data_IF_561442005939
#
_entry.id   IF_561442005939
#
_cell.length_a   1.000
_cell.length_b   1.000
_cell.length_c   1.000
_cell.angle_alpha   90.00
_cell.angle_beta   90.00
_cell.angle_gamma   90.00
#
_symmetry.space_group_name_H-M   'P 1'
#
loop_
_entity.id
_entity.type
_entity.pdbx_description
1 polymer ?
#
# COMPACT_ATOMS: atom_id res chain seq x y z
N UNK A 1 -11.89 -0.87 3.18
CA UNK A 1 -11.56 -2.04 3.10
C UNK A 1 -10.64 -2.48 3.77
N UNK A 2 -9.82 -1.83 4.18
CA UNK A 2 -8.16 -1.89 5.11
C UNK A 2 -7.36 -2.95 4.61
N UNK A 3 -7.50 -3.67 3.73
CA UNK A 3 -6.67 -4.44 2.93
C UNK A 3 -6.65 -4.58 1.64
N UNK A 4 -6.93 -3.34 0.67
CA UNK A 4 -7.23 -3.61 -0.60
C UNK A 4 -6.47 -3.37 -1.34
N UNK A 5 -5.78 -4.50 -2.31
CA UNK A 5 -3.99 -5.25 -2.90
C UNK A 5 -4.88 -5.90 -4.00
N UNK A 6 -4.03 -5.94 -4.77
CA UNK A 6 -4.11 -7.13 -6.38
C UNK A 6 -4.73 -8.43 -5.90
N UNK A 7 -4.01 -8.95 -4.95
CA UNK A 7 -4.45 -10.32 -5.00
C UNK A 7 -6.47 -10.81 -4.28
N UNK A 8 -6.74 -9.56 -3.57
CA UNK A 8 -8.16 -9.21 -3.26
C UNK A 8 -8.90 -8.43 -4.77
N UNK A 9 -8.42 -8.23 -5.77
CA UNK A 9 -9.13 -7.69 -6.58
C UNK A 9 -9.53 -8.94 -7.79
N UNK A 10 -10.38 -8.99 -8.44
CA UNK A 10 -10.59 -9.52 -9.86
C UNK A 10 -10.69 -9.00 -11.30
N UNK A 11 -10.11 -9.17 -12.09
CA UNK A 11 -9.81 -8.44 -12.91
C UNK A 11 -10.59 -9.19 -14.59
N UNK A 12 -10.54 -8.45 -15.35
CA UNK A 12 -11.16 -8.92 -16.65
C UNK A 12 -10.76 -7.97 -18.05
N UNK A 13 -10.59 -8.68 -19.11
CA UNK A 13 -9.78 -7.73 -20.02
C UNK A 13 -11.31 -7.81 -20.90
N UNK A 14 -11.17 -6.19 -21.52
CA UNK A 14 -12.28 -5.51 -21.74
C UNK A 14 -11.68 -4.71 -22.95
N UNK A 15 -12.36 -4.31 -24.47
CA UNK A 15 -12.13 -3.38 -25.64
C UNK A 15 -11.45 -2.36 -25.05
N UNK A 16 -11.26 -1.74 -23.87
CA UNK A 16 -10.82 -0.63 -23.53
C UNK A 16 -9.39 -0.81 -22.13
N UNK A 17 -9.12 -2.25 -22.10
CA UNK A 17 -8.27 -2.84 -21.72
C UNK A 17 -8.72 -3.53 -19.57
N UNK A 18 -7.96 -3.62 -18.69
CA UNK A 18 -8.08 -4.18 -17.90
C UNK A 18 -9.91 -3.78 -17.13
N UNK A 19 -10.51 -4.60 -16.37
CA UNK A 19 -11.74 -3.78 -16.09
C UNK A 19 -11.84 -4.83 -14.32
N UNK A 20 -12.09 -3.94 -13.44
CA UNK A 20 -12.64 -4.81 -11.98
C UNK A 20 -13.77 -5.38 -12.34
N UNK A 21 -13.99 -6.66 -11.70
CA UNK A 21 -15.25 -6.91 -11.81
C UNK A 21 -15.52 -7.48 -10.39
N UNK A 22 -14.49 -7.49 -9.39
CA UNK A 22 -14.76 -8.16 -8.38
C UNK A 22 -13.99 -7.76 -7.25
N UNK A 23 -14.43 -7.45 -5.93
CA UNK A 23 -14.00 -7.38 -4.63
C UNK A 23 -13.62 -8.46 -3.43
N UNK A 24 -12.90 -9.05 -2.93
CA UNK A 24 -12.92 -10.38 -2.03
C UNK A 24 -12.39 -9.66 -0.52
N UNK A 25 -12.59 -10.80 0.28
CA UNK A 25 -11.45 -10.33 1.61
C UNK A 25 -12.44 -9.28 2.56
N UNK A 26 -13.47 -8.99 3.14
CA UNK A 26 -14.01 -8.19 3.34
C UNK A 26 -14.12 -8.15 5.01
N UNK A 27 -13.45 -9.38 5.19
CA UNK A 27 -13.12 -9.63 6.79
C UNK A 27 -12.94 -8.51 7.83
N UNK A 28 -11.93 -7.72 7.47
CA UNK A 28 -11.31 -6.77 8.10
C UNK A 28 -12.05 -5.01 7.62
N UNK A 29 -13.20 -5.37 6.51
CA UNK A 29 -13.78 -3.84 6.15
C UNK A 29 -14.61 -3.52 7.79
N UNK A 30 -14.55 -1.99 8.16
CA UNK A 30 -15.31 -0.67 8.79
C UNK A 30 -14.64 0.75 8.55
N UNK A 31 -15.57 1.28 9.57
CA UNK A 31 -14.98 2.68 9.28
C UNK A 31 -13.51 2.70 9.24
N UNK A 32 -12.69 3.91 8.85
CA UNK A 32 -11.43 4.36 8.65
C UNK A 32 -10.86 5.29 8.23
N UNK A 33 -9.82 5.77 8.03
CA UNK A 33 -9.33 6.76 7.13
C UNK A 33 -9.27 6.52 6.24
N UNK A 34 -9.74 7.22 4.83
CA UNK A 34 -9.56 6.73 3.61
C UNK A 34 -8.27 6.83 3.06
N UNK A 35 -7.63 7.48 3.87
CA UNK A 35 -6.03 7.81 3.19
C UNK A 35 -4.88 6.49 3.54
N UNK A 36 -5.73 5.94 4.63
CA UNK A 36 -5.19 4.72 5.24
C UNK A 36 -5.20 3.30 4.51
N UNK A 37 -6.70 3.47 3.60
CA UNK A 37 -6.83 2.34 2.57
C UNK A 37 -6.45 2.43 1.13
N UNK A 38 -5.69 3.96 1.06
CA UNK A 38 -5.13 4.59 -0.42
C UNK A 38 -3.93 4.03 0.32
N UNK A 39 -3.04 4.78 1.19
CA UNK A 39 -1.74 3.91 1.58
C UNK A 39 -1.45 2.79 1.40
N UNK A 40 -2.14 1.45 1.96
CA UNK A 40 -2.41 0.40 1.93
C UNK A 40 -2.17 0.24 0.13
N UNK A 41 -3.17 0.54 -0.89
CA UNK A 41 -3.07 0.49 -1.45
C UNK A 41 -1.94 0.42 -2.23
N UNK A 42 -1.94 1.83 -2.08
CA UNK A 42 -0.24 2.27 -2.97
C UNK A 42 1.07 1.65 -2.53
N UNK A 43 1.11 0.66 -1.50
CA UNK A 43 2.08 -0.31 -0.95
C UNK A 43 2.23 -1.34 -2.25
N UNK A 44 1.05 -1.28 -2.21
CA UNK A 44 1.00 -3.14 -3.07
C UNK A 44 0.55 -2.43 -4.74
N UNK A 45 0.13 -1.28 -5.13
CA UNK A 45 0.05 -1.62 -6.47
C UNK A 45 0.55 -0.54 -7.11
N UNK A 46 1.16 0.73 -6.84
CA UNK A 46 3.03 1.19 -6.97
C UNK A 46 3.77 -0.05 -6.49
N UNK A 47 3.58 -0.89 -6.36
CA UNK A 47 4.55 -1.75 -5.58
C UNK A 47 5.80 -1.06 -4.46
N UNK A 48 5.39 -0.39 -3.94
CA UNK A 48 6.55 0.73 -3.04
C UNK A 48 7.28 -0.58 -1.76
N UNK A 49 6.76 -1.36 -1.71
CA UNK A 49 7.38 -2.24 -0.90
C UNK A 49 9.17 -2.59 -1.27
N UNK A 50 8.96 -2.49 -2.85
CA UNK A 50 10.09 -2.66 -3.79
C UNK A 50 10.84 -1.54 -4.09
N UNK A 51 12.20 -2.08 -4.47
CA UNK A 51 12.33 -0.82 -5.30
C UNK A 51 12.41 -0.84 -6.89
N UNK A 52 11.47 0.07 -7.79
CA UNK A 52 11.33 0.24 -9.22
C UNK A 52 11.59 1.73 -9.52
N UNK A 53 12.52 2.69 -8.58
CA UNK A 53 12.86 3.60 -8.94
C UNK A 53 11.78 4.63 -8.20
N UNK A 54 12.78 6.00 -8.08
CA UNK A 54 12.29 7.06 -7.71
C UNK A 54 11.30 7.78 -8.36
N UNK A 55 11.30 7.77 -9.67
CA UNK A 55 10.71 8.53 -10.74
C UNK A 55 9.68 7.30 -11.06
N UNK A 56 9.61 6.42 -10.75
CA UNK A 56 8.44 5.51 -11.54
C UNK A 56 7.74 5.69 -10.27
N UNK A 57 8.10 5.97 -9.09
CA UNK A 57 7.36 5.40 -7.98
C UNK A 57 6.39 6.48 -7.59
N UNK A 58 6.88 8.13 -8.32
CA UNK A 58 6.48 9.32 -8.09
C UNK A 58 5.11 9.17 -9.55
N UNK A 59 5.42 8.98 -10.21
CA UNK A 59 4.44 8.68 -11.48
C UNK A 59 3.55 7.90 -11.22
N UNK A 60 3.65 6.96 -10.39
CA UNK A 60 2.07 6.04 -10.06
C UNK A 60 1.33 6.54 -9.03
N UNK A 61 2.33 7.00 -8.05
CA UNK A 61 1.39 8.09 -6.74
C UNK A 61 0.88 8.85 -7.82
N UNK A 62 0.96 9.72 -8.46
CA UNK A 62 0.30 10.80 -8.72
C UNK A 62 -0.42 10.42 -9.92
N UNK A 63 -0.55 9.13 -10.79
CA UNK A 63 -1.81 8.66 -11.20
C UNK A 63 -2.85 7.90 -10.16
N UNK A 64 -2.21 7.36 -9.40
CA UNK A 64 -3.17 7.00 -8.59
C UNK A 64 -4.09 7.89 -7.72
N UNK A 65 -3.31 9.49 -7.31
CA UNK A 65 -4.05 10.04 -6.68
C UNK A 65 -5.21 10.85 -7.50
N UNK A 66 -4.59 10.78 -8.83
CA UNK A 66 -5.36 11.63 -10.13
C UNK A 66 -6.74 10.43 -10.06
N UNK A 67 -6.72 9.80 -10.45
CA UNK A 67 -7.43 8.50 -10.56
C UNK A 67 -8.54 8.43 -9.13
N UNK A 68 -8.04 8.32 -7.39
CA UNK A 68 -8.96 8.31 -6.67
C UNK A 68 -9.93 9.56 -6.54
N UNK A 69 -9.46 10.59 -7.13
CA UNK A 69 -10.14 12.06 -6.86
C UNK A 69 -10.34 12.43 -5.87
N UNK A 70 -10.52 13.75 -5.70
CA UNK A 70 -11.06 14.70 -4.23
C UNK A 70 -9.37 15.58 -4.08
N UNK A 71 -9.27 15.88 -2.64
CA UNK A 71 -8.42 16.45 -2.26
C UNK A 71 -7.10 15.60 -1.83
N UNK A 72 -6.75 14.32 -2.09
CA UNK A 72 -5.67 13.52 -1.53
C UNK A 72 -4.73 13.81 -2.53
N UNK A 73 -3.36 13.90 -2.44
CA UNK A 73 -2.19 14.45 -2.89
C UNK A 73 -1.28 13.17 -2.88
N UNK A 74 -0.31 12.70 -4.01
CA UNK A 74 0.17 11.84 -4.36
C UNK A 74 1.19 12.34 -3.11
N UNK A 75 1.65 13.17 -2.46
CA UNK A 75 2.27 13.44 -1.48
C UNK A 75 1.59 12.87 -0.09
N UNK A 76 0.26 13.58 0.14
CA UNK A 76 -0.30 12.85 1.15
C UNK A 76 0.02 10.92 1.00
N UNK A 77 -0.20 10.40 0.47
CA UNK A 77 0.22 8.77 0.16
C UNK A 77 1.25 8.43 0.84
N UNK A 78 2.77 9.43 0.03
CA UNK A 78 3.80 9.27 0.77
C UNK A 78 4.30 9.28 2.27
N UNK A 79 3.62 10.38 2.86
CA UNK A 79 3.29 10.77 4.55
C UNK A 79 2.55 9.66 5.27
N UNK A 80 1.26 9.37 4.10
CA UNK A 80 1.00 8.47 5.23
C UNK A 80 0.96 6.82 5.09
N UNK A 81 1.44 6.15 3.93
CA UNK A 81 2.18 4.68 3.48
C UNK A 81 3.16 3.86 4.80
N UNK A 82 4.23 4.87 5.47
CA UNK A 82 5.07 4.35 6.60
C UNK A 82 4.27 4.64 7.35
N UNK A 83 3.53 5.07 8.00
CA UNK A 83 2.90 5.05 9.59
C UNK A 83 1.66 3.62 9.07
N UNK A 84 1.24 3.64 7.98
CA UNK A 84 0.04 2.30 8.02
C UNK A 84 0.64 1.39 8.02
N UNK A 85 1.88 1.08 7.21
CA UNK A 85 2.61 -0.24 7.68
C UNK A 85 3.32 -0.20 8.64
N UNK A 86 3.87 1.09 9.59
CA UNK A 86 4.08 0.60 11.12
C UNK A 86 2.96 -0.48 11.73
N UNK A 87 2.00 0.47 11.65
CA UNK A 87 0.88 -0.14 11.98
C UNK A 87 0.40 -1.69 11.86
N UNK A 88 0.22 -1.81 10.55
CA UNK A 88 0.04 -3.47 10.40
C UNK A 88 1.44 -4.20 10.69
N UNK A 89 2.73 -3.88 10.65
CA UNK A 89 3.68 -4.70 11.32
C UNK A 89 3.01 -4.94 13.12
N UNK A 90 2.87 -3.93 13.63
CA UNK A 90 2.64 -3.76 14.79
C UNK A 90 1.62 -4.42 15.33
N UNK A 91 0.34 -4.54 14.93
CA UNK A 91 -0.33 -5.57 14.18
C UNK A 91 -0.61 -7.09 14.36
N UNK A 92 0.18 -7.40 13.33
CA UNK A 92 0.96 -9.05 13.42
C UNK A 92 1.73 -9.58 14.32
N UNK A 93 2.90 -8.36 14.90
CA UNK A 93 3.47 -8.62 15.71
C UNK A 93 2.69 -9.20 17.24
N UNK A 94 1.79 -7.98 17.49
CA UNK A 94 1.00 -7.88 18.56
C UNK A 94 0.35 -9.62 18.30
N UNK A 95 -0.77 -9.90 17.44
CA UNK A 95 -1.44 -10.62 17.27
C UNK A 95 -0.88 -12.04 17.53
N UNK A 96 0.13 -12.54 16.67
CA UNK A 96 1.23 -13.47 17.40
C UNK A 96 1.57 -13.33 18.65
N UNK A 97 2.01 -12.83 19.07
CA UNK A 97 2.44 -12.75 20.37
C UNK A 97 1.04 -13.03 21.99
N UNK A 98 -0.47 -12.63 21.22
CA UNK A 98 -1.70 -13.20 21.88
C UNK A 98 -1.83 -14.53 21.18
N UNK A 99 -1.04 -15.18 20.67
CA UNK A 99 -1.80 -16.69 20.12
C UNK A 99 -2.30 -16.52 18.72
N UNK A 100 -2.89 -15.71 18.63
CA UNK A 100 -3.78 -15.79 17.11
C UNK A 100 -3.57 -16.51 15.94
N UNK A 101 -3.79 -17.73 15.49
CA UNK A 101 -3.72 -18.69 14.82
C UNK A 101 -3.13 -18.02 13.24
N UNK A 102 -4.35 -17.71 12.97
CA UNK A 102 -4.09 -16.18 11.64
C UNK A 102 -2.56 -15.47 12.01
N UNK A 103 -2.76 -14.77 12.40
CA UNK A 103 -1.59 -14.29 12.54
C UNK A 103 0.16 -15.18 12.83
N UNK A 104 -0.06 -16.23 13.69
CA UNK A 104 1.17 -17.21 13.74
C UNK A 104 1.27 -17.53 12.30
N UNK A 105 0.13 -17.83 11.68
CA UNK A 105 0.62 -18.56 10.23
C UNK A 105 1.56 -17.96 9.63
N UNK A 106 1.44 -16.54 9.37
CA UNK A 106 1.89 -16.04 8.13
C UNK A 106 3.65 -16.06 8.96
N UNK A 107 3.68 -16.25 10.07
CA UNK A 107 5.18 -16.38 10.06
C UNK A 107 5.64 -17.54 8.95
N UNK A 108 4.84 -18.40 8.14
CA UNK A 108 5.27 -19.10 7.44
C UNK A 108 5.72 -18.92 6.32
N UNK A 109 5.06 -17.29 5.59
CA UNK A 109 5.78 -16.36 4.82
C UNK A 109 6.55 -15.60 5.43
N UNK A 110 7.25 -15.00 6.42
CA UNK A 110 8.42 -14.66 6.55
C UNK A 110 7.52 -13.02 7.50
N UNK A 111 6.75 -13.27 7.62
CA UNK A 111 5.98 -11.70 8.42
C UNK A 111 6.28 -12.32 10.26
N UNK A 112 6.15 -10.55 10.69
CA UNK A 112 6.44 -9.23 9.99
C UNK A 112 7.96 -8.88 9.41
N UNK A 113 8.56 -9.61 9.61
CA UNK A 113 10.31 -9.68 9.24
C UNK A 113 10.53 -9.36 8.10
N UNK A 114 9.45 -9.33 7.29
CA UNK A 114 10.19 -9.61 5.50
C UNK A 114 9.08 -8.04 4.96
N UNK A 115 7.99 -7.62 5.98
CA UNK A 115 7.25 -6.42 5.72
C UNK A 115 8.40 -5.13 6.07
N UNK A 116 8.96 -5.18 7.72
CA UNK A 116 9.56 -4.80 8.24
C UNK A 116 10.76 -4.31 7.44
N UNK A 117 11.58 -5.73 6.81
CA UNK A 117 12.89 -5.01 5.66
C UNK A 117 12.45 -4.34 4.41
N UNK A 118 11.31 -4.47 4.11
CA UNK A 118 10.62 -3.83 3.30
C UNK A 118 10.46 -2.32 3.60
N UNK A 119 9.74 -2.08 4.55
CA UNK A 119 9.57 -0.70 4.94
C UNK A 119 11.00 -0.03 5.31
N UNK A 120 11.80 -0.70 6.00
CA UNK A 120 13.01 0.37 5.75
C UNK A 120 13.61 0.10 4.37
N UNK A 121 13.41 -0.28 3.62
CA UNK A 121 13.53 -0.32 1.94
C UNK A 121 13.16 0.95 1.14
N UNK A 122 11.82 1.23 1.40
CA UNK A 122 10.90 2.01 1.57
C UNK A 122 11.37 3.80 2.25
N UNK A 123 11.80 3.39 3.37
CA UNK A 123 12.10 4.57 4.34
C UNK A 123 13.38 5.17 3.83
N UNK A 124 13.85 4.59 3.25
CA UNK A 124 15.68 5.22 2.45
C UNK A 124 15.13 5.20 1.22
N UNK A 125 14.44 5.48 0.50
CA UNK A 125 14.45 5.75 -0.99
C UNK A 125 13.26 6.93 -0.81
N UNK A 126 12.56 7.19 0.11
CA UNK A 126 11.32 8.34 0.59
C UNK A 126 11.93 9.49 -0.07
N UNK A 127 12.88 10.09 0.53
CA UNK A 127 13.30 11.29 0.31
C UNK A 127 13.18 12.22 -1.24
N UNK A 128 13.97 10.76 -1.72
CA UNK A 128 14.23 10.49 -3.66
C UNK A 128 12.55 10.69 -3.91
N UNK A 129 11.62 9.90 -3.29
CA UNK A 129 10.77 9.71 -4.25
C UNK A 129 9.77 11.19 -3.66
N UNK A 130 9.74 11.58 -2.75
CA UNK A 130 9.35 12.82 -2.65
C UNK A 130 9.63 13.96 -3.50
N UNK A 131 11.46 13.96 -3.73
CA UNK A 131 12.04 15.24 -4.70
C UNK A 131 11.40 14.75 -6.05
N UNK A 132 11.32 13.71 -6.14
CA UNK A 132 10.74 13.59 -7.99
C UNK A 132 9.26 14.21 -7.70
N UNK A 133 8.21 14.03 -7.00
CA UNK A 133 6.96 14.62 -7.09
C UNK A 133 6.93 16.30 -7.11
N UNK A 134 7.79 16.59 -6.02
CA UNK A 134 8.10 18.50 -6.44
C UNK A 134 8.88 18.51 -7.63
N UNK A 135 9.41 17.87 -8.03
CA UNK A 135 10.08 18.48 -9.64
C UNK A 135 8.86 18.12 -10.49
N UNK A 136 7.87 17.55 -10.72
CA UNK A 136 7.34 17.04 -12.04
C UNK A 136 6.00 17.50 -11.88
N UNK A 137 5.65 18.69 -10.84
CA UNK A 137 4.37 19.09 -10.79
C UNK A 137 3.94 20.91 -11.49
N UNK A 138 5.07 20.79 -12.68
CA UNK A 138 4.68 22.07 -14.05
C UNK A 138 4.07 21.46 -14.92
#
# INVERSE_FOLDING_TARGET
>A
HHDFAPYNVALTSSSVGECVVGVYDWDMAGPGVPLDDLAFAAWNWVPLHRDVGAETSARRLEIMAAAYGGDLTAYDMTERVVLRIDQLIAGIAAGQAAGDQGMLNLANVGEPARTTAALGGLRRRMPSIRAALLTGSS
#
